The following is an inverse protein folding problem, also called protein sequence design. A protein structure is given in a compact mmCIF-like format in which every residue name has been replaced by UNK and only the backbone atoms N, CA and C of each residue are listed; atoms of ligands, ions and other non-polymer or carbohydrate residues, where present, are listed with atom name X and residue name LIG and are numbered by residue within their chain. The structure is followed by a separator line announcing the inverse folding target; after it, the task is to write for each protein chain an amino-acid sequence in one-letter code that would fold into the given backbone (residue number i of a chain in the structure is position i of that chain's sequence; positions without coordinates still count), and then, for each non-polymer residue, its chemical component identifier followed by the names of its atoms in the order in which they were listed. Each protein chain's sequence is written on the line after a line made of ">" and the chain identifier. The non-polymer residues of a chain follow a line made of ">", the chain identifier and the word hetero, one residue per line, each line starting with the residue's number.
data_IF_604091042254
#
_entry.id   IF_604091042254
#
_cell.length_a   1.000
_cell.length_b   1.000
_cell.length_c   1.000
_cell.angle_alpha   90.00
_cell.angle_beta   90.00
_cell.angle_gamma   90.00
#
_symmetry.space_group_name_H-M   'P 1'
#
loop_
_entity.id
_entity.type
_entity.pdbx_description
1 polymer ?
#
# COMPACT_ATOMS: atom_id res chain seq x y z
N UNK A 1 -9.53 1.81 11.75
CA UNK A 1 -8.35 1.41 11.14
C UNK A 1 -8.60 0.49 10.89
N UNK A 2 -8.22 -0.19 9.90
CA UNK A 2 -8.04 -1.19 9.34
C UNK A 2 -7.13 -2.08 10.01
N UNK A 3 -7.14 -3.24 10.10
CA UNK A 3 -5.66 -3.92 9.95
C UNK A 3 -5.89 -5.50 9.60
N UNK A 4 -4.89 -5.16 8.37
CA UNK A 4 -4.36 -7.05 8.07
C UNK A 4 -3.58 -7.44 8.42
N UNK A 5 -4.10 -8.66 8.82
CA UNK A 5 -3.08 -9.90 9.08
C UNK A 5 -2.09 -10.40 8.86
N UNK A 6 -2.65 -11.15 7.56
CA UNK A 6 -2.20 -11.64 6.16
C UNK A 6 -2.20 -10.68 4.50
N UNK A 7 -1.53 -11.23 3.86
CA UNK A 7 -2.00 -11.15 2.65
C UNK A 7 -3.41 -11.80 2.34
N UNK A 8 -4.06 -12.62 2.61
CA UNK A 8 -5.37 -13.42 2.50
C UNK A 8 -6.46 -11.90 2.60
N UNK A 9 -6.14 -11.49 3.57
CA UNK A 9 -7.16 -10.15 4.52
C UNK A 9 -6.97 -8.95 3.42
N UNK A 10 -5.87 -9.19 2.53
CA UNK A 10 -6.49 -7.56 2.23
C UNK A 10 -7.26 -7.68 0.52
N UNK A 11 -7.96 -6.94 0.45
CA UNK A 11 -8.88 -7.13 -0.58
C UNK A 11 -7.92 -6.70 -2.14
N UNK A 12 -8.68 -7.54 -3.07
CA UNK A 12 -7.77 -7.17 -4.07
C UNK A 12 -7.98 -5.79 -5.02
N UNK A 13 -8.79 -5.68 -5.28
CA UNK A 13 -8.53 -3.42 -4.74
C UNK A 13 -8.59 -3.04 -3.93
N UNK A 14 -7.16 -2.40 -3.54
CA UNK A 14 -7.18 -1.40 -2.29
C UNK A 14 -7.07 -0.03 -2.46
N UNK A 15 -7.65 0.84 -2.04
CA UNK A 15 -7.22 2.38 -1.90
C UNK A 15 -6.08 3.09 -1.24
N UNK A 16 -5.46 4.05 -1.44
CA UNK A 16 -4.77 4.88 -0.74
C UNK A 16 -4.31 4.49 0.99
N UNK A 17 -5.54 4.55 1.80
CA UNK A 17 -5.69 4.10 2.82
C UNK A 17 -5.65 2.89 3.48
N UNK A 18 -5.59 1.54 2.82
CA UNK A 18 -5.27 0.14 2.65
C UNK A 18 -3.65 0.10 2.59
N UNK A 19 -3.02 0.75 1.27
CA UNK A 19 -1.69 1.01 1.32
C UNK A 19 -0.92 1.78 2.64
N UNK A 20 -1.65 2.78 3.28
CA UNK A 20 -1.00 3.77 4.67
C UNK A 20 -0.90 2.61 5.43
N UNK A 21 -1.89 1.90 5.80
CA UNK A 21 -2.29 0.66 6.86
C UNK A 21 -1.09 -0.55 6.47
N UNK A 22 -0.55 -0.85 5.11
CA UNK A 22 -0.08 -1.89 4.65
C UNK A 22 1.43 -1.81 4.76
N UNK A 23 2.04 -0.68 4.50
CA UNK A 23 3.37 0.09 3.99
C UNK A 23 3.87 1.15 5.30
N UNK A 24 2.82 1.41 6.30
CA UNK A 24 3.15 1.83 7.12
C UNK A 24 3.73 3.84 7.13
N UNK A 25 3.08 3.73 6.03
CA UNK A 25 3.36 5.27 5.36
C UNK A 25 2.38 6.42 5.04
N UNK A 26 2.81 7.36 5.47
CA UNK A 26 1.63 8.91 5.43
C UNK A 26 0.65 8.33 4.18
N UNK A 27 -0.40 9.28 4.06
CA UNK A 27 -1.12 9.17 2.85
C UNK A 27 -0.62 10.12 1.99
N UNK A 28 -0.03 11.28 2.24
CA UNK A 28 0.95 12.26 1.39
C UNK A 28 1.82 11.25 0.66
N UNK A 29 2.78 10.60 1.34
CA UNK A 29 3.65 9.84 0.43
C UNK A 29 3.27 9.03 -0.12
N UNK A 30 2.28 8.04 0.30
CA UNK A 30 0.96 7.04 -0.63
C UNK A 30 0.40 7.85 -2.16
N UNK A 31 0.02 8.84 -1.68
CA UNK A 31 -0.45 9.30 -3.46
C UNK A 31 0.16 10.60 -3.90
N UNK A 32 1.51 10.20 -3.24
CA UNK A 32 2.50 11.12 -4.54
C UNK A 32 3.08 10.20 -5.13
N UNK A 33 3.49 8.26 -4.55
CA UNK A 33 3.87 7.30 -5.08
C UNK A 33 3.05 6.68 -5.71
N UNK A 34 1.49 6.69 -5.83
CA UNK A 34 0.53 6.69 -6.70
C UNK A 34 0.47 8.01 -7.90
N UNK A 35 1.03 8.97 -7.58
CA UNK A 35 0.97 10.17 -8.87
C UNK A 35 1.89 10.06 -9.69
N UNK A 36 3.48 9.18 -9.07
CA UNK A 36 5.06 9.36 -9.59
C UNK A 36 4.64 7.79 -10.71
N UNK A 37 3.81 6.88 -9.97
CA UNK A 37 4.01 5.55 -11.26
C UNK A 37 4.63 4.43 -10.31
N UNK A 38 5.08 4.64 -9.03
CA UNK A 38 5.99 3.94 -8.02
C UNK A 38 4.78 2.49 -7.59
N UNK A 39 3.86 3.14 -7.53
CA UNK A 39 2.57 1.85 -7.38
C UNK A 39 1.21 2.36 -8.67
N UNK A 40 1.32 1.72 -9.43
CA UNK A 40 0.67 1.50 -10.02
C UNK A 40 -0.60 0.92 -9.94
N UNK A 41 -1.23 2.23 -10.22
CA UNK A 41 -2.47 3.08 -9.34
C UNK A 41 -3.48 3.49 -10.89
N UNK A 42 -4.97 3.63 -10.56
CA UNK A 42 -6.07 4.02 -11.88
C UNK A 42 -6.50 4.90 -10.55
N UNK A 43 -6.70 6.49 -11.03
CA UNK A 43 -7.57 7.27 -10.35
C UNK A 43 -8.94 7.31 -11.36
N UNK A 44 -10.00 6.91 -10.90
CA UNK A 44 -11.36 7.30 -10.93
C UNK A 44 -12.02 7.58 -10.07
N UNK A 45 -13.04 9.18 -10.79
CA UNK A 45 -13.73 9.77 -9.64
C UNK A 45 -12.77 10.36 -8.71
N UNK A 46 -11.61 10.94 -8.67
CA UNK A 46 -10.91 11.82 -7.36
C UNK A 46 -10.38 10.00 -6.54
N UNK A 47 -10.24 9.03 -6.62
CA UNK A 47 -9.80 7.89 -5.96
C UNK A 47 -9.13 7.45 -6.50
N UNK A 48 -8.18 6.71 -5.74
CA UNK A 48 -6.71 5.86 -6.02
C UNK A 48 -7.12 4.25 -6.34
N UNK A 49 -7.54 3.92 -7.13
CA UNK A 49 -7.25 2.29 -6.84
C UNK A 49 -5.99 1.25 -7.46
N UNK A 50 -5.61 0.65 -6.30
CA UNK A 50 -4.62 0.15 -6.58
C UNK A 50 -4.87 -1.73 -6.58
N UNK A 51 -4.30 -2.43 -7.45
CA UNK A 51 -4.59 -3.68 -7.47
C UNK A 51 -3.62 -4.20 -6.65
N UNK A 52 -4.36 -5.53 -5.96
CA UNK A 52 -3.47 -5.97 -4.85
C UNK A 52 -2.39 -7.03 -5.53
N UNK A 53 -2.40 -7.08 -6.43
CA UNK A 53 -1.45 -8.25 -7.55
C UNK A 53 0.06 -7.21 -7.74
N UNK A 54 0.04 -5.77 -8.05
CA UNK A 54 1.07 -4.87 -8.36
C UNK A 54 1.66 -4.17 -7.46
N UNK A 55 0.89 -4.50 -5.93
CA UNK A 55 1.28 -3.73 -5.05
C UNK A 55 1.91 -5.08 -4.47
N UNK A 56 1.42 -6.32 -4.74
CA UNK A 56 2.34 -7.38 -4.26
C UNK A 56 3.45 -7.61 -4.80
N UNK A 57 3.86 -7.28 -6.26
CA UNK A 57 5.00 -6.92 -7.00
C UNK A 57 5.73 -6.79 -6.62
N UNK A 58 5.58 -5.22 -6.17
CA UNK A 58 5.76 -3.99 -6.08
C UNK A 58 7.06 -4.33 -4.58
N UNK A 59 6.36 -4.90 -3.71
CA UNK A 59 6.27 -4.89 -2.12
C UNK A 59 5.72 -6.29 -1.43
N UNK A 60 6.46 -7.26 -2.21
CA UNK A 60 6.39 -8.62 -1.79
C UNK A 60 6.90 -8.94 -0.42
N UNK A 61 7.54 -7.87 -0.19
CA UNK A 61 8.62 -8.31 1.34
C UNK A 61 7.79 -7.10 2.55
N UNK A 62 6.88 -6.26 1.80
CA UNK A 62 6.18 -5.28 2.88
C UNK A 62 5.96 -6.49 4.49
N UNK A 63 4.89 -7.40 4.34
CA UNK A 63 4.71 -8.04 5.54
C UNK A 63 5.99 -8.78 5.88
N UNK A 64 6.95 -8.67 5.07
CA UNK A 64 7.95 -9.23 6.33
C UNK A 64 8.96 -8.31 6.94
N UNK A 65 8.75 -6.86 6.39
CA UNK A 65 9.05 -5.84 7.11
C UNK A 65 8.94 -6.16 8.71
N UNK A 66 9.25 -6.46 9.78
CA UNK A 66 9.37 -6.76 11.28
C UNK A 66 9.43 -4.99 11.58
N UNK A 67 8.58 -5.16 12.64
CA UNK A 67 8.42 -4.34 13.18
C UNK A 67 9.44 -3.60 13.99
N UNK A 68 10.40 -2.61 12.98
CA UNK A 68 11.96 -2.46 13.59
C UNK A 68 12.78 -1.83 12.40
N UNK A 69 12.16 -0.71 11.70
CA UNK A 69 13.63 0.48 11.84
C UNK A 69 13.59 0.66 13.40
N UNK A 70 14.46 0.63 13.76
CA UNK A 70 15.41 1.21 14.94
C UNK A 70 16.41 1.14 13.96
N UNK A 71 16.67 2.75 14.60
CA UNK A 71 17.88 3.50 14.13
C UNK A 71 19.32 2.51 13.71
N UNK A 72 20.08 3.09 12.83
CA UNK A 72 21.46 3.07 12.90
C UNK A 72 21.64 4.00 12.28
#
# INVERSE_FOLDING_TARGET
>A
MKLYKSWNDVPLILRTEDVVTLLGINRTIAVKWCKAGIIPATKKGGIWFIQKADLMKEFSHAFDIPAGRETA
#
